data_IF_354465135111
#
_entry.id   IF_354465135111
#
_cell.length_a   1.000
_cell.length_b   1.000
_cell.length_c   1.000
_cell.angle_alpha   90.00
_cell.angle_beta   90.00
_cell.angle_gamma   90.00
#
_symmetry.space_group_name_H-M   'P 1'
#
loop_
_entity.id
_entity.type
_entity.pdbx_description
1 polymer ?
#
# COMPACT_ATOMS: atom_id res chain seq x y z
N UNK A 1 1.07 9.06 -2.28
CA UNK A 1 0.14 9.47 -2.46
C UNK A 1 0.08 10.38 -3.41
N UNK A 2 -0.51 11.38 -4.54
CA UNK A 2 -0.78 11.80 -5.43
C UNK A 2 -1.69 12.64 -5.28
N UNK A 3 -1.47 13.96 -5.14
CA UNK A 3 -2.30 14.92 -4.42
C UNK A 3 -2.54 16.62 -5.15
N UNK A 4 -3.52 16.79 -5.77
CA UNK A 4 -4.00 17.78 -6.00
C UNK A 4 -4.19 19.19 -5.40
N UNK A 5 -2.87 20.54 -5.42
CA UNK A 5 -2.64 21.14 -3.95
C UNK A 5 -4.00 21.69 -3.44
N UNK A 6 -3.95 21.85 -2.41
CA UNK A 6 -4.57 23.01 -1.50
C UNK A 6 -5.75 22.53 -0.11
N UNK A 7 -5.02 21.59 0.79
CA UNK A 7 -5.33 21.07 1.67
C UNK A 7 -5.46 22.01 3.23
N UNK A 8 -6.04 22.78 3.98
CA UNK A 8 -5.95 23.29 5.36
C UNK A 8 -5.17 22.02 6.70
N UNK A 9 -4.90 22.86 7.11
CA UNK A 9 -3.62 22.37 8.79
C UNK A 9 -5.17 21.72 9.56
N UNK A 10 -5.17 20.48 9.57
CA UNK A 10 -5.86 19.68 10.86
C UNK A 10 -4.52 19.63 11.96
N UNK A 11 -5.62 18.67 12.89
CA UNK A 11 -4.95 18.89 14.55
C UNK A 11 -3.88 17.69 14.36
N UNK A 12 -3.05 18.07 15.37
CA UNK A 12 -1.71 17.69 15.85
C UNK A 12 -1.64 16.06 16.00
N UNK A 13 -1.00 15.33 15.26
CA UNK A 13 -0.85 13.58 15.15
C UNK A 13 -0.03 13.54 16.48
N UNK A 14 -0.56 12.17 17.75
CA UNK A 14 -0.17 12.58 18.83
C UNK A 14 0.15 10.64 18.89
N UNK A 15 1.19 10.87 18.78
CA UNK A 15 1.87 8.91 19.42
C UNK A 15 1.98 8.33 20.64
N UNK A 16 1.79 7.05 20.58
CA UNK A 16 1.57 6.69 22.12
C UNK A 16 1.14 5.23 21.96
N UNK A 17 1.47 4.40 23.05
CA UNK A 17 0.94 2.76 23.12
C UNK A 17 -0.69 2.61 22.98
N UNK A 18 -0.55 1.79 22.02
CA UNK A 18 -2.14 1.78 21.79
C UNK A 18 -3.81 1.48 22.57
N UNK A 19 -2.94 0.84 23.99
CA UNK A 19 -3.81 1.16 25.04
C UNK A 19 -4.02 2.78 25.67
N UNK A 20 -3.59 3.54 25.09
CA UNK A 20 -4.20 5.11 25.30
C UNK A 20 -4.97 5.05 24.73
N UNK A 21 -6.01 5.64 24.66
CA UNK A 21 -7.34 6.23 23.93
C UNK A 21 -6.80 7.45 22.82
N UNK A 22 -5.57 8.30 23.86
CA UNK A 22 -5.72 9.70 22.98
C UNK A 22 -4.29 9.25 21.66
N UNK A 23 -3.96 7.93 21.54
CA UNK A 23 -2.54 8.14 20.42
C UNK A 23 -3.39 7.42 19.45
N UNK A 24 -2.70 8.48 18.37
CA UNK A 24 -3.44 7.93 16.37
C UNK A 24 -1.78 7.22 16.24
N UNK A 25 -0.86 6.95 16.60
CA UNK A 25 0.37 6.41 15.88
C UNK A 25 1.10 5.80 17.42
N UNK A 26 0.99 4.51 16.91
CA UNK A 26 1.98 3.20 18.05
C UNK A 26 3.31 2.95 17.52
N UNK A 27 3.97 1.92 18.07
CA UNK A 27 5.28 1.89 18.22
C UNK A 27 5.19 1.12 16.77
N UNK A 28 6.16 0.79 15.68
CA UNK A 28 6.71 -0.27 14.70
C UNK A 28 7.02 -1.57 15.18
N UNK A 29 6.40 -2.46 14.62
CA UNK A 29 7.21 -3.89 14.97
C UNK A 29 8.48 -3.75 14.81
N UNK A 30 9.02 -4.91 15.89
CA UNK A 30 10.71 -4.49 15.98
C UNK A 30 11.74 -4.97 15.35
N UNK A 31 11.24 -5.11 14.20
CA UNK A 31 12.61 -5.54 13.36
C UNK A 31 12.85 -4.55 11.94
N UNK A 32 11.73 -3.22 11.71
CA UNK A 32 11.86 -2.26 10.69
C UNK A 32 12.71 -1.11 11.17
N UNK A 33 12.73 -1.13 12.75
CA UNK A 33 12.51 0.73 13.26
C UNK A 33 13.77 1.23 12.98
N UNK A 34 14.73 0.54 12.43
CA UNK A 34 16.13 1.24 12.80
C UNK A 34 16.51 1.02 11.04
N UNK A 35 15.83 0.38 10.77
CA UNK A 35 15.74 0.28 9.14
C UNK A 35 14.99 1.48 8.39
N UNK A 36 13.66 1.66 9.00
CA UNK A 36 13.12 2.55 8.55
C UNK A 36 13.74 3.96 9.47
N UNK A 37 14.25 4.60 9.93
CA UNK A 37 14.81 5.66 10.49
C UNK A 37 16.37 5.81 10.51
N UNK A 38 16.95 4.84 9.43
CA UNK A 38 17.99 4.50 8.30
C UNK A 38 18.03 5.52 7.44
N UNK A 39 16.92 4.84 6.58
CA UNK A 39 16.02 4.75 5.45
C UNK A 39 15.86 6.46 5.22
N UNK A 40 14.96 6.87 6.68
CA UNK A 40 14.35 9.04 6.69
C UNK A 40 15.15 9.09 6.60
N UNK A 41 16.62 9.13 7.33
CA UNK A 41 17.87 9.61 7.39
C UNK A 41 18.35 9.78 6.45
N UNK A 42 18.56 8.73 5.92
CA UNK A 42 19.29 9.03 4.36
C UNK A 42 19.12 9.67 3.30
N UNK A 43 17.49 9.40 2.81
CA UNK A 43 16.71 10.25 2.20
C UNK A 43 16.99 11.80 2.53
N UNK A 44 16.69 12.19 3.97
CA UNK A 44 17.27 13.58 4.30
C UNK A 44 18.32 13.74 3.77
N UNK A 45 19.42 13.32 3.86
CA UNK A 45 20.46 13.81 4.00
C UNK A 45 20.97 13.84 2.34
N UNK A 46 20.37 12.85 1.48
CA UNK A 46 21.47 12.54 0.61
C UNK A 46 20.41 13.07 -0.89
N UNK A 47 19.30 12.95 -0.69
CA UNK A 47 18.18 13.30 -1.78
C UNK A 47 17.64 14.87 -1.62
N UNK A 48 17.42 15.34 -2.95
CA UNK A 48 16.63 16.68 -3.04
C UNK A 48 15.44 16.46 -3.31
N UNK A 49 15.29 16.17 -1.48
CA UNK A 49 13.36 16.14 -1.65
C UNK A 49 13.38 17.24 -0.10
N UNK A 50 11.63 17.80 0.06
CA UNK A 50 11.67 18.06 0.82
C UNK A 50 11.12 17.45 2.30
N UNK A 51 11.22 17.51 3.19
CA UNK A 51 10.51 17.33 4.40
C UNK A 51 9.44 18.03 4.95
N UNK A 52 8.36 18.35 4.35
CA UNK A 52 7.29 18.93 5.10
C UNK A 52 6.61 18.82 6.52
N UNK A 53 6.91 17.68 7.00
CA UNK A 53 6.21 17.13 8.17
C UNK A 53 7.17 16.09 8.96
N UNK A 54 7.17 15.90 10.19
CA UNK A 54 8.27 15.65 11.16
C UNK A 54 7.46 15.16 12.18
N UNK A 55 6.28 14.86 12.68
CA UNK A 55 5.37 15.34 13.64
C UNK A 55 5.86 13.62 14.97
N UNK A 56 5.34 13.44 16.31
CA UNK A 56 4.93 12.58 16.67
C UNK A 56 5.05 13.53 18.08
N UNK A 57 4.05 14.20 18.42
CA UNK A 57 3.51 14.74 19.84
C UNK A 57 3.32 13.75 20.93
N UNK A 58 4.30 13.12 21.90
CA UNK A 58 4.20 13.41 23.70
C UNK A 58 5.39 13.18 23.80
N UNK A 59 5.38 13.65 25.22
CA UNK A 59 6.72 13.58 26.20
C UNK A 59 6.92 12.57 26.40
N UNK A 60 7.54 11.66 27.27
CA UNK A 60 8.05 10.85 27.35
C UNK A 60 8.54 9.31 26.47
N UNK A 61 8.42 9.55 24.98
CA UNK A 61 8.40 8.77 23.90
C UNK A 61 9.92 9.07 23.77
N UNK A 62 10.87 8.26 24.53
CA UNK A 62 12.19 8.40 24.26
C UNK A 62 12.76 7.28 23.04
N UNK A 63 13.68 7.71 22.14
CA UNK A 63 14.36 7.01 21.07
C UNK A 63 14.46 5.24 21.34
N UNK A 64 13.86 4.85 22.86
CA UNK A 64 14.20 3.54 22.81
C UNK A 64 13.21 2.82 22.41
N UNK A 65 12.14 2.76 22.48
CA UNK A 65 10.92 2.65 22.43
C UNK A 65 10.27 2.31 20.75
N UNK A 66 11.21 1.92 19.87
CA UNK A 66 10.72 1.72 18.12
C UNK A 66 9.53 2.84 17.61
N UNK A 67 9.49 3.61 18.50
CA UNK A 67 8.63 4.99 17.65
C UNK A 67 9.43 5.50 16.78
N UNK A 68 9.01 5.69 15.77
CA UNK A 68 8.72 6.43 14.64
C UNK A 68 7.91 7.75 13.66
N UNK A 69 9.05 8.76 14.01
CA UNK A 69 7.30 9.81 13.73
C UNK A 69 6.93 10.28 12.16
N UNK A 70 6.09 10.67 12.06
CA UNK A 70 5.40 10.58 10.73
C UNK A 70 6.07 11.18 10.41
N UNK A 71 6.51 11.28 8.76
CA UNK A 71 7.21 11.94 7.68
C UNK A 71 6.97 11.92 6.68
N UNK A 72 6.60 13.78 5.89
CA UNK A 72 6.08 13.67 5.01
C UNK A 72 7.14 13.96 3.82
N UNK A 73 7.56 13.33 2.73
CA UNK A 73 8.36 13.77 1.84
C UNK A 73 7.38 14.19 0.68
N UNK A 74 8.05 15.81 -0.03
CA UNK A 74 7.96 16.26 -1.44
C UNK A 74 9.05 16.47 -1.81
N UNK A 75 8.74 16.76 -3.28
CA UNK A 75 9.42 17.29 -4.14
C UNK A 75 10.38 15.81 -4.62
N UNK A 76 9.75 14.28 -4.26
CA UNK A 76 10.35 12.98 -4.52
C UNK A 76 9.76 13.01 -6.28
N UNK A 77 11.00 12.11 -6.69
CA UNK A 77 11.24 12.10 -8.47
C UNK A 77 10.93 10.84 -8.03
N UNK A 78 10.23 9.68 -9.44
CA UNK A 78 10.08 8.38 -9.79
C UNK A 78 11.01 7.46 -9.19
N UNK A 79 12.48 7.91 -9.97
CA UNK A 79 13.63 7.19 -9.99
C UNK A 79 13.92 6.82 -8.62
N UNK A 80 13.38 7.91 -7.37
CA UNK A 80 14.31 7.90 -6.10
C UNK A 80 13.73 6.51 -5.13
N UNK A 81 14.50 5.91 -4.82
CA UNK A 81 14.58 5.03 -3.63
C UNK A 81 13.25 4.86 -3.07
N UNK A 82 12.75 6.27 -2.66
CA UNK A 82 11.70 6.45 -1.77
C UNK A 82 10.42 6.66 -2.16
N UNK A 83 10.37 6.70 -3.68
CA UNK A 83 8.98 6.34 -4.60
C UNK A 83 8.85 5.05 -4.83
N UNK A 84 9.90 3.93 -5.16
CA UNK A 84 10.08 2.55 -5.98
C UNK A 84 10.00 1.44 -4.49
N UNK A 85 10.35 1.68 -3.24
CA UNK A 85 10.37 0.93 -2.18
C UNK A 85 9.48 1.03 -1.38
N UNK A 86 8.79 -0.50 -0.75
CA UNK A 86 7.93 -0.02 0.78
C UNK A 86 9.23 0.04 1.86
N UNK A 87 8.28 1.08 2.25
CA UNK A 87 9.02 1.52 3.70
C UNK A 87 8.33 1.23 4.75
N UNK A 88 7.03 0.49 4.84
CA UNK A 88 6.68 -0.09 6.14
C UNK A 88 6.79 0.71 7.64
N UNK A 89 6.88 2.01 7.28
CA UNK A 89 6.53 2.65 8.62
C UNK A 89 5.46 4.25 7.99
N UNK A 90 5.45 4.88 9.12
CA UNK A 90 4.59 6.05 8.79
C UNK A 90 5.15 6.93 7.71
N UNK A 91 5.52 6.90 6.73
CA UNK A 91 6.81 7.89 5.59
C UNK A 91 5.70 7.77 4.23
N UNK A 92 5.52 9.06 4.27
CA UNK A 92 4.54 8.93 2.84
C UNK A 92 5.49 9.81 1.99
N UNK A 93 5.28 9.68 0.72
CA UNK A 93 5.60 10.99 -0.30
C UNK A 93 4.57 11.26 -0.72
N UNK A 94 4.45 12.32 -1.54
CA UNK A 94 3.85 13.45 -2.11
C UNK A 94 4.47 13.61 -3.71
N UNK A 95 4.34 13.25 -4.75
CA UNK A 95 4.37 13.68 -5.89
C UNK A 95 3.12 14.22 -6.99
N UNK A 96 3.44 15.04 -6.99
CA UNK A 96 2.71 16.53 -8.05
C UNK A 96 2.60 15.38 -9.67
N UNK A 97 1.32 15.93 -10.15
CA UNK A 97 1.12 15.40 -11.59
C UNK A 97 0.52 16.47 -12.30
N UNK A 98 0.68 16.74 -13.72
CA UNK A 98 -0.13 17.27 -14.41
C UNK A 98 -1.20 17.08 -15.80
N UNK A 99 -1.58 15.81 -15.33
CA UNK A 99 -2.15 14.92 -16.45
C UNK A 99 -2.54 14.29 -16.20
N UNK A 100 -3.77 13.17 -16.39
CA UNK A 100 -4.74 12.16 -16.41
C UNK A 100 -3.58 10.99 -17.02
N UNK A 101 -3.03 11.32 -18.12
CA UNK A 101 -2.17 10.38 -18.89
C UNK A 101 -0.68 10.14 -18.20
N UNK A 102 -0.30 11.02 -17.76
CA UNK A 102 0.90 10.90 -16.79
C UNK A 102 0.68 9.97 -15.95
N UNK A 103 -0.67 10.60 -14.70
CA UNK A 103 -1.02 9.89 -13.62
C UNK A 103 -0.98 8.92 -13.34
N UNK A 104 -1.60 8.30 -14.58
CA UNK A 104 -1.83 6.80 -15.10
C UNK A 104 -0.63 6.02 -15.27
N UNK A 105 0.46 6.49 -16.23
CA UNK A 105 1.26 6.28 -16.70
C UNK A 105 2.13 5.69 -15.32
N UNK A 106 2.29 6.61 -14.36
CA UNK A 106 3.20 6.44 -13.30
C UNK A 106 2.65 5.73 -12.35
N UNK A 107 1.39 5.98 -11.66
CA UNK A 107 0.78 4.47 -11.31
C UNK A 107 1.09 3.12 -11.67
N UNK A 108 1.46 3.05 -12.99
CA UNK A 108 1.30 1.54 -13.59
C UNK A 108 2.68 1.28 -13.34
N UNK A 109 3.62 2.06 -13.54
CA UNK A 109 5.12 2.15 -13.47
C UNK A 109 5.83 1.93 -12.16
N UNK A 110 5.37 0.87 -11.66
CA UNK A 110 5.97 0.10 -10.62
C UNK A 110 5.90 -1.07 -10.40
N UNK A 111 7.31 -1.83 -9.50
CA UNK A 111 6.79 -3.59 -9.52
C UNK A 111 5.16 -4.41 -8.69
N UNK A 112 4.94 -3.43 -7.89
CA UNK A 112 3.99 -3.13 -6.95
C UNK A 112 2.34 -3.07 -7.80
N UNK A 113 1.33 -3.53 -6.89
CA UNK A 113 -0.18 -3.34 -7.49
C UNK A 113 -0.69 -4.20 -6.58
N UNK A 114 -1.03 -3.80 -5.27
CA UNK A 114 -1.40 -4.40 -3.91
C UNK A 114 -3.00 -3.16 -4.06
N UNK A 115 -2.74 -2.01 -3.74
CA UNK A 115 -3.85 -1.46 -3.85
C UNK A 115 -3.55 0.25 -4.31
N UNK A 116 -4.92 0.76 -5.11
CA UNK A 116 -4.66 2.10 -5.13
C UNK A 116 -5.93 2.93 -4.82
N UNK A 117 -5.76 4.20 -4.61
CA UNK A 117 -6.92 5.30 -4.13
C UNK A 117 -7.15 6.31 -5.03
N UNK A 118 -8.56 6.32 -5.32
CA UNK A 118 -8.29 7.86 -6.23
C UNK A 118 -9.52 8.59 -5.40
N UNK A 119 -9.31 9.90 -5.16
CA UNK A 119 -10.02 10.83 -4.10
C UNK A 119 -10.23 12.15 -5.19
N UNK A 120 -11.41 12.20 -5.59
CA UNK A 120 -12.06 13.06 -6.70
C UNK A 120 -13.81 13.66 -6.48
N UNK A 121 -14.16 14.50 -6.79
CA UNK A 121 -15.64 14.53 -6.75
C UNK A 121 -16.00 14.51 -7.82
N UNK A 122 -15.70 14.15 -9.08
CA UNK A 122 -15.96 13.66 -10.44
C UNK A 122 -15.67 12.17 -10.68
N UNK A 123 -17.08 11.35 -10.64
CA UNK A 123 -17.47 9.67 -10.41
C UNK A 123 -16.43 9.18 -11.63
N UNK A 124 -16.55 10.44 -12.64
CA UNK A 124 -16.43 9.81 -14.30
C UNK A 124 -15.32 9.54 -14.27
N UNK A 125 -14.09 10.26 -13.72
CA UNK A 125 -12.73 10.64 -13.45
C UNK A 125 -12.23 9.62 -12.89
N UNK A 126 -13.36 9.24 -11.92
CA UNK A 126 -12.86 8.17 -10.70
C UNK A 126 -12.98 6.82 -11.15
N UNK A 127 -13.92 6.53 -11.96
CA UNK A 127 -14.12 4.87 -12.77
C UNK A 127 -13.32 4.98 -13.61
N UNK A 128 -13.03 6.11 -14.78
CA UNK A 128 -11.89 6.19 -15.61
C UNK A 128 -10.60 5.52 -15.48
N UNK A 129 -10.18 6.27 -14.03
CA UNK A 129 -8.56 6.28 -13.57
C UNK A 129 -8.79 4.58 -13.03
N UNK A 130 -10.02 4.36 -12.40
CA UNK A 130 -10.04 2.76 -11.85
C UNK A 130 -10.23 1.67 -13.02
N UNK A 131 -10.49 2.24 -14.00
CA UNK A 131 -10.46 1.32 -14.97
C UNK A 131 -8.70 1.06 -15.89
N UNK A 132 -8.19 1.67 -15.66
CA UNK A 132 -6.70 2.51 -16.00
C UNK A 132 -5.68 1.87 -15.30
N UNK A 133 -5.73 2.09 -14.34
CA UNK A 133 -4.52 1.46 -13.00
C UNK A 133 -5.05 0.19 -12.78
N UNK A 134 -3.93 -0.32 -12.60
CA UNK A 134 -3.33 -1.92 -12.45
C UNK A 134 -3.07 -2.50 -11.13
N UNK A 135 -3.93 -2.09 -9.79
CA UNK A 135 -3.93 -2.57 -8.87
C UNK A 135 -4.70 -3.79 -8.70
N UNK A 136 -4.64 -4.59 -7.75
CA UNK A 136 -5.71 -5.52 -7.11
C UNK A 136 -6.81 -5.09 -6.48
N UNK A 137 -6.81 -3.86 -5.73
CA UNK A 137 -7.61 -3.07 -5.21
C UNK A 137 -7.63 -1.32 -4.99
N UNK A 138 -9.29 -1.33 -5.78
CA UNK A 138 -9.45 0.73 -5.61
C UNK A 138 -10.63 0.75 -5.10
N UNK A 139 -10.31 1.96 -4.35
CA UNK A 139 -10.77 2.67 -3.68
C UNK A 139 -11.19 4.05 -4.39
N UNK A 140 -12.75 4.54 -4.38
CA UNK A 140 -13.22 5.46 -4.99
C UNK A 140 -13.23 6.32 -4.02
N UNK A 141 -12.67 7.91 -3.38
CA UNK A 141 -13.08 8.61 -2.38
C UNK A 141 -13.37 8.03 -0.96
N UNK A 142 -12.59 6.72 -0.91
CA UNK A 142 -12.33 6.13 0.45
C UNK A 142 -11.07 5.45 0.25
N UNK A 143 -10.17 5.28 1.10
CA UNK A 143 -8.80 4.18 1.32
C UNK A 143 -8.85 3.52 2.29
N UNK A 144 -8.36 2.03 2.00
CA UNK A 144 -7.98 0.69 2.41
C UNK A 144 -9.56 0.46 3.35
N UNK A 145 -10.65 0.73 3.30
CA UNK A 145 -11.78 0.04 3.52
C UNK A 145 -12.37 -1.35 3.07
N UNK A 146 -11.92 -2.28 3.99
CA UNK A 146 -11.90 -3.98 3.51
C UNK A 146 -13.40 -4.57 4.13
N UNK A 147 -13.80 -5.26 3.17
CA UNK A 147 -14.99 -6.18 3.95
C UNK A 147 -14.63 -7.57 3.48
N UNK A 148 -15.08 -8.89 3.92
CA UNK A 148 -14.83 -9.95 4.05
C UNK A 148 -15.87 -10.66 2.63
N UNK A 149 -16.64 -9.96 1.94
CA UNK A 149 -17.20 -10.10 0.75
C UNK A 149 -16.68 -9.28 -0.37
N UNK A 150 -15.80 -8.76 -0.21
CA UNK A 150 -14.99 -8.39 -1.37
C UNK A 150 -13.39 -8.44 -1.51
N UNK A 151 -13.24 -9.02 -2.58
CA UNK A 151 -11.87 -10.19 -2.87
C UNK A 151 -10.89 -8.76 -2.72
N UNK A 152 -9.70 -8.96 -1.44
CA UNK A 152 -8.78 -8.59 -1.60
C UNK A 152 -7.69 -9.29 -2.72
N UNK A 153 -6.70 -8.82 -3.63
CA UNK A 153 -5.65 -9.17 -4.50
C UNK A 153 -4.99 -8.51 -4.44
N UNK A 154 -3.57 -9.14 -4.76
CA UNK A 154 -2.29 -8.33 -5.36
C UNK A 154 -1.98 -8.85 -6.73
N UNK A 155 -1.51 -7.77 -7.81
CA UNK A 155 -1.09 -8.08 -8.99
C UNK A 155 0.55 -7.40 -8.85
N UNK A 156 1.77 -7.97 -9.67
CA UNK A 156 2.64 -8.43 -10.53
C UNK A 156 3.73 -8.79 -8.71
N UNK A 157 4.76 -8.10 -8.12
CA UNK A 157 4.98 -8.38 -7.30
C UNK A 157 4.20 -8.43 -5.79
N UNK A 158 3.28 -8.06 -6.00
CA UNK A 158 2.32 -7.75 -4.21
C UNK A 158 1.47 -8.96 -4.10
N UNK A 159 1.78 -10.04 -4.99
CA UNK A 159 0.93 -11.13 -4.51
C UNK A 159 0.22 -12.11 -6.01
N UNK A 160 0.04 -13.11 -5.76
CA UNK A 160 -0.45 -14.01 -6.97
C UNK A 160 -1.83 -14.48 -6.23
N UNK A 161 -2.13 -14.30 -4.75
CA UNK A 161 -2.92 -15.25 -4.44
C UNK A 161 -4.35 -14.09 -4.39
N UNK A 162 -5.26 -14.88 -3.93
CA UNK A 162 -6.87 -13.73 -3.72
C UNK A 162 -7.38 -14.31 -2.04
N UNK A 163 -7.76 -13.27 -1.32
CA UNK A 163 -7.91 -13.24 0.07
C UNK A 163 -9.55 -12.50 -0.17
N UNK A 164 -10.01 -13.20 1.21
CA UNK A 164 -11.44 -13.32 1.07
C UNK A 164 -12.21 -13.62 0.17
N UNK A 165 -13.88 -12.82 0.31
CA UNK A 165 -14.70 -13.16 -0.73
C UNK A 165 -14.65 -14.87 -0.67
N UNK A 166 -15.72 -15.12 -1.76
CA UNK A 166 -15.22 -16.55 -2.24
C UNK A 166 -13.97 -17.08 -2.54
N UNK A 167 -13.76 -16.36 -3.63
CA UNK A 167 -12.00 -16.70 -4.30
C UNK A 167 -11.01 -17.03 -3.16
N UNK A 168 -11.44 -16.17 -1.52
CA UNK A 168 -9.90 -16.89 -0.51
C UNK A 168 -10.62 -18.17 -0.06
N UNK A 169 -11.50 -18.46 -0.50
CA UNK A 169 -11.67 -20.27 0.14
C UNK A 169 -11.42 -20.90 -1.15
N UNK A 170 -11.17 -20.62 -2.20
CA UNK A 170 -10.69 -21.38 -3.44
C UNK A 170 -9.77 -21.98 -3.37
N UNK A 171 -8.77 -21.21 -2.51
CA UNK A 171 -6.79 -21.75 -2.09
C UNK A 171 -7.05 -23.27 -1.00
N UNK A 172 -8.02 -23.20 -0.61
CA UNK A 172 -8.40 -24.27 0.68
C UNK A 172 -8.86 -25.00 -0.14
N UNK A 173 -9.32 -25.34 -0.69
CA UNK A 173 -10.72 -26.74 -1.22
C UNK A 173 -9.91 -27.03 -2.36
N UNK A 174 -9.33 -28.38 -3.01
CA UNK A 174 -9.13 -28.47 -4.36
C UNK A 174 -10.66 -28.88 -5.03
N UNK A 175 -10.45 -28.86 -5.75
CA UNK A 175 -11.98 -29.44 -7.10
C UNK A 175 -12.01 -30.54 -7.14
N UNK A 176 -13.24 -31.37 -7.11
CA UNK A 176 -12.40 -33.04 -7.76
C UNK A 176 -12.77 -32.75 -9.28
N UNK A 177 -13.40 -31.24 -9.99
CA UNK A 177 -12.74 -31.11 -11.41
C UNK A 177 -11.71 -31.14 -11.79
N UNK A 178 -10.34 -30.59 -10.54
CA UNK A 178 -9.00 -30.70 -10.75
C UNK A 178 -8.39 -31.56 -10.84
N UNK A 179 -9.14 -32.54 -9.86
CA UNK A 179 -8.27 -33.66 -9.90
C UNK A 179 -8.78 -34.50 -10.89
N UNK A 180 -9.91 -34.65 -11.48
CA UNK A 180 -10.78 -35.00 -12.65
C UNK A 180 -9.36 -34.49 -14.03
N UNK A 181 -9.38 -33.60 -13.82
CA UNK A 181 -8.62 -33.26 -15.38
C UNK A 181 -6.67 -33.58 -14.63
N UNK A 182 -6.18 -33.15 -14.00
CA UNK A 182 -5.27 -33.80 -13.73
C UNK A 182 -4.66 -35.49 -13.84
N UNK A 183 -5.58 -36.36 -13.55
CA UNK A 183 -6.42 -37.75 -13.35
C UNK A 183 -6.12 -37.96 -15.10
N UNK A 184 -6.52 -36.96 -16.19
CA UNK A 184 -7.17 -37.34 -17.77
C UNK A 184 -5.82 -36.87 -18.46
N UNK A 185 -5.14 -35.85 -17.68
CA UNK A 185 -4.17 -35.53 -18.11
C UNK A 185 -2.73 -36.70 -18.28
N UNK A 186 -2.81 -36.84 -16.97
CA UNK A 186 -2.20 -37.99 -16.60
C UNK A 186 -2.13 -39.81 -17.60
N UNK A 187 -3.46 -39.48 -18.30
CA UNK A 187 -3.31 -40.54 -19.18
C UNK A 187 -3.88 -41.63 -18.07
N UNK A 188 -5.11 -42.10 -18.41
CA UNK A 188 -6.18 -43.26 -17.96
C UNK A 188 -5.32 -44.46 -18.74
N UNK A 189 -4.51 -45.00 -18.06
CA UNK A 189 -3.68 -46.48 -18.13
C UNK A 189 -5.11 -47.36 -17.66
N UNK A 190 -6.28 -47.69 -18.30
CA UNK A 190 -7.12 -48.96 -18.44
C UNK A 190 -6.28 -50.11 -18.18
N UNK A 191 -5.36 -50.96 -17.41
CA UNK A 191 -4.71 -52.54 -17.40
C UNK A 191 -6.30 -53.37 -17.82
N UNK A 192 -6.43 -53.80 -19.10
CA UNK A 192 -6.99 -54.65 -19.19
C UNK A 192 -7.10 -56.25 -18.38
N UNK A 193 -7.84 -56.48 -17.68
CA UNK A 193 -7.61 -57.69 -17.14
C UNK A 193 -7.20 -59.00 -17.66
#
# INVERSE_FOLDING_TARGET
>A
MMIESGFPPGDILECGYAIAAHAHIDKVACTSPVEIKTFTNKTKKKMDVKCLIEECGSEGVDNKDYFIKATIFSDVKDDMQIAREEIFGPVMSVLKYDSYEEVIKRANDTTFGLGAGVITRDIRRGLTLAHQIRPGSIWINTYKTICDQALFDGFKESGQEKELDQYGLEAYYQSDLDKAIEAAEKGFQYDSP
#
